data_IF_554864390714
#
_entry.id   IF_554864390714
#
_cell.length_a   1.000
_cell.length_b   1.000
_cell.length_c   1.000
_cell.angle_alpha   90.00
_cell.angle_beta   90.00
_cell.angle_gamma   90.00
#
_symmetry.space_group_name_H-M   'P 1'
#
loop_
_entity.id
_entity.type
_entity.pdbx_description
1 polymer ?
#
# COMPACT_ATOMS: atom_id res chain seq x y z
N UNK A 1 7.82 13.65 0.79
CA UNK A 1 6.38 14.51 0.32
C UNK A 1 5.71 14.59 1.41
N UNK A 2 5.55 16.01 1.46
CA UNK A 2 4.65 16.17 2.89
C UNK A 2 3.18 16.61 2.79
N UNK A 3 2.02 16.12 3.77
CA UNK A 3 0.89 16.53 3.59
C UNK A 3 0.60 17.60 2.71
N UNK A 4 -0.48 17.27 1.78
CA UNK A 4 -1.24 18.44 1.20
C UNK A 4 -2.39 19.52 2.21
N UNK A 5 -2.37 18.39 3.29
CA UNK A 5 -3.31 19.27 3.77
C UNK A 5 -2.94 21.26 4.50
N UNK A 6 -1.47 21.17 4.74
CA UNK A 6 -1.29 22.73 4.53
C UNK A 6 -1.95 23.63 3.39
N UNK A 7 -2.54 23.07 2.27
CA UNK A 7 -2.73 24.09 1.57
C UNK A 7 -4.39 23.92 1.54
N UNK A 8 -5.55 23.64 2.20
CA UNK A 8 -6.82 23.33 2.55
C UNK A 8 -7.28 24.85 2.67
N UNK A 9 -6.47 25.60 3.45
CA UNK A 9 -6.53 27.16 3.49
C UNK A 9 -6.52 28.14 2.12
N UNK A 10 -6.00 27.46 1.43
CA UNK A 10 -5.48 28.02 -0.36
C UNK A 10 -6.65 27.75 -1.57
N UNK A 11 -6.82 26.36 -1.04
CA UNK A 11 -8.23 26.01 -2.21
C UNK A 11 -9.34 25.91 -1.66
N UNK A 12 -10.45 26.36 -1.67
CA UNK A 12 -11.64 26.10 -1.21
C UNK A 12 -12.37 25.24 -1.82
N UNK A 13 -11.80 24.03 -2.68
CA UNK A 13 -12.34 22.91 -3.80
C UNK A 13 -11.18 21.50 -3.58
N UNK A 14 -10.44 21.86 -2.16
CA UNK A 14 -9.43 20.59 -1.81
C UNK A 14 -10.17 19.55 -0.90
N UNK A 15 -10.22 18.62 -0.73
CA UNK A 15 -10.36 17.49 -0.37
C UNK A 15 -9.32 16.79 -0.03
N UNK A 16 -8.94 16.48 1.42
CA UNK A 16 -7.80 15.53 1.76
C UNK A 16 -8.69 14.39 2.96
N UNK A 17 -8.35 13.23 1.86
CA UNK A 17 -9.13 11.96 2.45
C UNK A 17 -7.69 10.89 3.28
N UNK A 18 -7.74 10.90 4.41
CA UNK A 18 -6.63 9.95 5.32
C UNK A 18 -7.27 8.70 5.91
N UNK A 19 -6.84 7.86 5.96
CA UNK A 19 -7.13 6.51 6.54
C UNK A 19 -6.64 6.10 7.61
N UNK A 20 -6.99 5.38 9.04
CA UNK A 20 -6.69 4.39 9.73
C UNK A 20 -6.02 3.18 9.21
N UNK A 21 -6.54 2.57 8.28
CA UNK A 21 -6.61 1.50 7.98
C UNK A 21 -4.83 0.95 7.60
N UNK A 22 -4.11 1.77 7.14
CA UNK A 22 -2.64 1.20 6.79
C UNK A 22 -1.82 1.74 7.64
N UNK A 23 -1.09 3.34 7.90
CA UNK A 23 0.06 3.09 9.00
C UNK A 23 -0.58 2.90 10.25
N UNK A 24 -1.71 3.15 10.41
CA UNK A 24 -1.97 2.67 12.12
C UNK A 24 -2.60 1.56 12.02
N UNK A 25 -2.84 0.05 11.38
CA UNK A 25 -2.91 -0.73 11.71
C UNK A 25 -4.50 -1.33 11.54
N UNK A 26 -5.50 -0.54 11.64
CA UNK A 26 -6.68 -0.21 11.97
C UNK A 26 -7.90 -0.46 10.92
N UNK A 27 -7.12 -1.39 9.94
CA UNK A 27 -7.84 -1.45 8.44
C UNK A 27 -9.51 -1.87 9.21
N UNK A 28 -9.98 -3.28 10.47
CA UNK A 28 -11.05 -3.66 10.79
C UNK A 28 -11.64 -2.70 10.90
N UNK A 29 -11.71 -1.70 11.76
CA UNK A 29 -12.05 -0.12 12.50
C UNK A 29 -12.95 0.47 11.21
N UNK A 30 -12.77 0.37 9.96
CA UNK A 30 -13.65 1.06 8.86
C UNK A 30 -13.81 2.30 8.83
N UNK A 31 -12.45 2.88 9.72
CA UNK A 31 -12.76 4.40 9.74
C UNK A 31 -11.57 4.86 8.84
N UNK A 32 -11.94 6.45 8.49
CA UNK A 32 -11.72 7.36 7.68
C UNK A 32 -11.72 8.91 8.12
N UNK A 33 -10.48 9.71 7.41
CA UNK A 33 -11.07 11.26 8.23
C UNK A 33 -11.27 11.75 6.53
N UNK A 34 -11.56 13.14 6.62
CA UNK A 34 -11.40 13.86 5.58
C UNK A 34 -12.02 15.47 5.77
N UNK A 35 -10.67 16.41 5.30
CA UNK A 35 -10.26 17.26 5.74
C UNK A 35 -10.30 18.51 4.64
N UNK A 36 -10.96 19.70 4.82
CA UNK A 36 -11.67 20.78 3.56
C UNK A 36 -12.28 21.87 4.54
N UNK A 37 -11.70 22.51 3.59
CA UNK A 37 -12.98 23.90 3.76
C UNK A 37 -14.44 23.91 5.08
N UNK A 38 -14.65 24.68 5.68
CA UNK A 38 -15.99 24.38 6.56
C UNK A 38 -17.14 24.02 6.00
N UNK A 39 -17.36 24.32 4.81
CA UNK A 39 -18.56 24.66 3.97
C UNK A 39 -18.87 23.32 3.28
N UNK A 40 -17.60 22.53 2.49
CA UNK A 40 -17.35 21.45 2.48
C UNK A 40 -18.01 20.33 3.55
N UNK A 41 -17.10 20.34 4.58
CA UNK A 41 -17.37 19.78 5.72
C UNK A 41 -18.75 20.12 6.44
N UNK A 42 -19.61 20.88 5.83
CA UNK A 42 -21.00 21.26 6.36
C UNK A 42 -21.96 20.81 5.27
N UNK A 43 -21.79 20.24 3.94
CA UNK A 43 -22.65 19.21 2.98
C UNK A 43 -22.14 18.26 3.59
N UNK A 44 -20.80 17.68 3.73
CA UNK A 44 -20.73 16.07 4.36
C UNK A 44 -21.19 16.01 5.38
N UNK A 45 -21.77 16.66 6.41
CA UNK A 45 -22.13 16.34 7.64
C UNK A 45 -24.17 16.28 7.40
N UNK A 46 -24.76 16.89 6.40
CA UNK A 46 -25.49 17.01 6.03
C UNK A 46 -26.33 15.58 5.21
N UNK A 47 -25.11 15.18 4.63
CA UNK A 47 -25.56 13.40 3.97
C UNK A 47 -24.57 12.45 4.41
N UNK A 48 -23.89 12.82 5.67
CA UNK A 48 -23.51 11.13 6.48
C UNK A 48 -24.43 10.87 7.54
N UNK A 49 -24.28 9.74 7.77
CA UNK A 49 -25.31 8.99 8.24
C UNK A 49 -24.82 9.57 9.73
N UNK A 50 -25.95 9.46 10.50
CA UNK A 50 -25.55 10.28 12.40
C UNK A 50 -25.06 8.97 12.79
N UNK A 51 -25.15 7.84 13.20
CA UNK A 51 -24.59 6.65 13.45
C UNK A 51 -23.82 6.40 13.23
N UNK A 52 -22.68 6.32 12.02
CA UNK A 52 -22.29 5.58 11.23
C UNK A 52 -21.01 5.25 11.80
N UNK A 53 -20.46 5.91 13.42
CA UNK A 53 -19.40 5.32 13.85
C UNK A 53 -19.75 4.56 15.14
N UNK A 54 -19.54 3.61 15.74
CA UNK A 54 -19.98 3.17 17.15
C UNK A 54 -18.89 3.69 18.33
N UNK A 55 -19.55 3.51 19.40
CA UNK A 55 -18.76 3.78 20.41
C UNK A 55 -17.08 3.08 19.98
N UNK A 56 -17.09 1.99 20.16
CA UNK A 56 -15.92 0.98 20.67
C UNK A 56 -14.94 1.16 19.33
N UNK A 57 -15.37 1.89 18.29
CA UNK A 57 -14.50 2.36 17.22
C UNK A 57 -14.46 3.73 17.47
N UNK A 58 -14.84 4.39 18.00
CA UNK A 58 -14.21 5.91 18.54
C UNK A 58 -13.25 5.63 19.58
N UNK A 59 -13.35 4.67 20.51
CA UNK A 59 -12.50 4.66 21.53
C UNK A 59 -11.08 3.98 20.92
N UNK A 60 -11.14 2.69 20.24
CA UNK A 60 -10.27 2.10 19.78
C UNK A 60 -9.23 3.65 19.19
N UNK A 61 -9.79 3.74 18.36
CA UNK A 61 -8.98 4.82 17.61
C UNK A 61 -8.47 6.06 18.12
N UNK A 62 -9.39 6.27 19.28
CA UNK A 62 -8.42 7.18 20.34
C UNK A 62 -7.68 6.71 21.11
N UNK A 63 -7.26 5.85 21.52
CA UNK A 63 -6.51 4.84 22.47
C UNK A 63 -4.94 4.59 21.26
N UNK A 64 -5.33 4.56 19.90
CA UNK A 64 -4.45 3.92 18.88
C UNK A 64 -3.46 5.43 18.35
N UNK A 65 -4.48 6.93 18.35
CA UNK A 65 -3.81 8.01 18.03
C UNK A 65 -2.45 7.85 18.54
N UNK A 66 -2.55 8.15 20.15
CA UNK A 66 -1.64 8.41 20.93
C UNK A 66 -0.53 7.50 21.21
N UNK A 67 -0.41 6.59 20.43
CA UNK A 67 0.79 5.61 20.25
C UNK A 67 1.53 6.10 19.12
N UNK A 68 2.75 6.14 18.95
CA UNK A 68 3.82 6.53 17.62
C UNK A 68 3.75 5.63 17.09
N UNK A 69 3.39 5.63 15.75
CA UNK A 69 3.05 4.69 14.39
C UNK A 69 4.68 4.86 13.70
N UNK A 70 5.40 5.71 13.95
CA UNK A 70 6.87 5.62 13.19
C UNK A 70 7.14 4.45 12.97
N UNK A 71 7.49 3.55 14.30
CA UNK A 71 8.45 2.35 14.24
C UNK A 71 8.11 1.41 13.33
N UNK A 72 6.38 0.70 12.94
CA UNK A 72 5.87 0.16 11.90
C UNK A 72 5.95 0.95 10.41
N UNK A 73 5.92 2.10 10.25
CA UNK A 73 6.06 2.68 8.81
C UNK A 73 7.50 2.77 8.17
N UNK A 74 8.66 2.96 9.73
CA UNK A 74 9.78 3.20 9.27
C UNK A 74 10.92 1.62 8.81
N UNK A 75 9.99 0.72 9.46
CA UNK A 75 10.45 -0.37 9.25
C UNK A 75 10.30 -0.83 7.38
N UNK A 76 8.46 -0.95 7.71
CA UNK A 76 8.22 -0.87 5.81
C UNK A 76 8.73 0.03 4.83
N UNK A 77 8.91 1.26 4.90
CA UNK A 77 9.97 1.82 4.34
C UNK A 77 11.12 1.16 3.88
N UNK A 78 12.11 1.02 4.67
CA UNK A 78 13.23 -0.06 4.80
C UNK A 78 13.46 -0.78 3.84
N UNK A 79 12.41 -1.72 4.23
CA UNK A 79 12.20 -3.33 3.47
C UNK A 79 11.69 -3.42 2.33
N UNK A 80 10.77 -1.96 2.16
CA UNK A 80 10.47 -1.64 0.24
C UNK A 80 11.99 -1.32 -0.35
N UNK A 81 12.45 -0.77 0.24
CA UNK A 81 13.74 0.32 -0.83
C UNK A 81 14.73 -1.21 -0.82
N UNK A 82 14.85 -1.68 0.40
CA UNK A 82 15.69 -3.00 0.37
C UNK A 82 15.07 -4.32 -0.87
N UNK A 83 13.64 -4.34 -0.97
CA UNK A 83 13.42 -5.39 -2.36
C UNK A 83 13.07 -4.35 -3.44
N UNK A 84 12.91 -3.30 -3.56
CA UNK A 84 13.48 -2.94 -4.71
C UNK A 84 14.79 -2.53 -5.09
N UNK A 85 15.54 -2.74 -4.59
CA UNK A 85 17.06 -3.07 -4.87
C UNK A 85 17.23 -4.36 -5.27
N UNK A 86 17.07 -5.09 -4.61
CA UNK A 86 17.24 -6.64 -4.93
C UNK A 86 16.38 -6.94 -6.53
N UNK A 87 14.68 -6.46 -6.28
CA UNK A 87 14.16 -6.77 -7.53
C UNK A 87 14.63 -6.11 -9.01
N UNK A 88 15.23 -4.99 -9.01
CA UNK A 88 16.13 -3.79 -10.00
C UNK A 88 17.09 -4.83 -10.29
N UNK A 89 17.72 -6.00 -10.04
CA UNK A 89 18.73 -6.87 -10.51
C UNK A 89 18.59 -7.58 -11.10
N UNK A 90 17.04 -8.12 -11.23
CA UNK A 90 16.43 -9.54 -11.81
C UNK A 90 16.36 -9.33 -12.90
N UNK A 91 16.85 -10.37 -13.89
CA UNK A 91 16.60 -10.14 -15.73
C UNK A 91 14.86 -10.22 -16.06
N UNK A 92 14.29 -11.15 -15.24
CA UNK A 92 12.91 -11.00 -15.38
C UNK A 92 12.05 -9.85 -15.48
N UNK A 93 12.45 -8.80 -14.84
CA UNK A 93 11.97 -7.24 -14.47
C UNK A 93 12.10 -6.60 -15.43
N UNK A 94 10.97 -6.10 -15.83
CA UNK A 94 11.55 -4.68 -16.30
C UNK A 94 11.37 -3.27 -15.92
N UNK A 95 10.16 -3.52 -14.95
CA UNK A 95 10.15 -1.98 -14.36
C UNK A 95 9.91 -1.62 -13.13
N UNK A 96 10.36 -1.25 -12.05
CA UNK A 96 9.88 -1.06 -10.87
C UNK A 96 9.38 0.50 -11.30
N UNK A 97 8.04 0.82 -10.75
CA UNK A 97 6.97 1.70 -10.45
C UNK A 97 7.29 2.54 -9.23
N UNK A 98 8.13 3.81 -8.35
CA UNK A 98 7.87 4.38 -7.98
C UNK A 98 6.57 3.84 -6.78
N UNK A 99 6.65 3.76 -5.40
CA UNK A 99 5.73 3.41 -4.32
C UNK A 99 6.14 4.40 -3.11
N UNK A 100 5.31 4.92 -2.53
CA UNK A 100 5.21 5.62 -1.02
C UNK A 100 4.25 4.36 -0.04
N UNK A 101 3.49 3.17 -1.12
CA UNK A 101 2.55 2.61 0.16
C UNK A 101 3.32 1.30 0.57
N UNK A 102 2.80 0.49 1.35
CA UNK A 102 3.19 -0.66 1.78
C UNK A 102 3.10 -2.22 0.46
N UNK A 103 3.62 -1.38 -0.60
CA UNK A 103 3.79 -2.29 -1.38
C UNK A 103 4.60 -1.81 -2.95
N UNK A 104 5.29 -2.83 -3.70
CA UNK A 104 5.85 -2.68 -5.01
C UNK A 104 4.43 -2.81 -6.28
N UNK A 105 4.82 -1.72 -7.38
CA UNK A 105 4.07 -2.30 -8.42
C UNK A 105 5.04 -2.74 -9.52
N UNK A 106 5.27 -4.49 -9.70
CA UNK A 106 6.83 -4.56 -10.39
C UNK A 106 5.96 -4.96 -11.72
N UNK A 107 6.98 -4.66 -13.13
CA UNK A 107 6.50 -4.95 -14.76
C UNK A 107 7.42 -5.93 -15.11
N UNK A 108 7.18 -6.94 -15.42
CA UNK A 108 7.65 -8.18 -15.46
C UNK A 108 7.98 -8.51 -16.87
N UNK A 109 8.44 -9.65 -17.59
CA UNK A 109 8.42 -9.63 -19.31
C UNK A 109 7.53 -10.60 -19.46
N UNK A 110 7.17 -11.40 -18.41
CA UNK A 110 5.84 -12.42 -18.34
C UNK A 110 5.38 -12.43 -17.25
N UNK A 111 4.41 -11.59 -16.74
CA UNK A 111 3.76 -11.62 -15.20
C UNK A 111 2.94 -12.71 -15.03
N UNK A 112 2.85 -13.42 -15.97
CA UNK A 112 1.60 -14.33 -15.42
C UNK A 112 2.30 -15.53 -15.01
N UNK A 113 3.18 -16.14 -15.65
CA UNK A 113 4.09 -17.29 -15.51
C UNK A 113 5.02 -16.87 -14.27
N UNK A 114 5.61 -15.85 -13.90
CA UNK A 114 5.97 -15.40 -12.03
C UNK A 114 4.97 -15.40 -11.18
N UNK A 115 3.89 -15.26 -11.84
CA UNK A 115 2.52 -15.43 -10.17
C UNK A 115 2.31 -16.91 -10.51
N UNK A 116 2.32 -17.51 -11.43
CA UNK A 116 1.72 -18.93 -11.55
C UNK A 116 2.97 -19.54 -10.66
N UNK A 117 4.06 -19.46 -10.94
CA UNK A 117 5.08 -19.87 -9.60
C UNK A 117 5.19 -19.37 -8.08
N UNK A 118 5.10 -18.12 -8.00
CA UNK A 118 4.77 -17.77 -6.78
C UNK A 118 3.93 -18.33 -6.06
N UNK A 119 2.75 -18.73 -6.78
CA UNK A 119 1.44 -19.31 -6.20
C UNK A 119 1.69 -20.70 -5.65
N UNK A 120 2.36 -21.44 -7.22
CA UNK A 120 2.91 -23.05 -6.65
C UNK A 120 4.00 -22.99 -5.25
N UNK A 121 4.44 -22.21 -5.26
CA UNK A 121 5.31 -21.95 -3.91
C UNK A 121 4.96 -21.05 -2.40
N UNK A 122 3.86 -21.46 -2.47
CA UNK A 122 2.76 -20.40 -1.47
C UNK A 122 3.03 -19.44 -1.31
N UNK A 123 3.66 -18.65 -2.52
CA UNK A 123 3.67 -16.96 -1.97
C UNK A 123 2.47 -16.37 -3.18
N UNK A 124 1.37 -15.35 -2.13
CA UNK A 124 0.34 -14.62 -2.91
C UNK A 124 0.69 -13.20 -3.18
N UNK A 125 0.34 -12.94 -4.27
CA UNK A 125 0.65 -11.91 -4.57
C UNK A 125 -0.65 -11.63 -5.70
N UNK A 126 -0.73 -10.10 -6.48
CA UNK A 126 -1.73 -9.27 -6.89
C UNK A 126 -1.41 -9.40 -7.87
N UNK A 127 -2.07 -10.54 -9.04
CA UNK A 127 -1.41 -10.31 -10.87
C UNK A 127 -2.63 -8.76 -10.89
N UNK A 128 -1.99 -7.78 -11.75
CA UNK A 128 -2.47 -6.80 -12.22
C UNK A 128 -2.95 -6.35 -13.00
N UNK A 129 -2.30 -7.10 -14.51
CA UNK A 129 -2.42 -7.11 -15.81
C UNK A 129 -3.35 -6.72 -16.13
N UNK A 130 -5.27 -7.35 -16.00
CA UNK A 130 -5.36 -6.88 -16.99
C UNK A 130 -6.21 -5.41 -15.97
N UNK A 131 -5.79 -5.04 -15.26
CA UNK A 131 -5.87 -3.27 -15.02
C UNK A 131 -5.42 -2.55 -16.04
N UNK A 132 -6.41 -1.64 -16.51
CA UNK A 132 -5.45 -0.33 -17.11
C UNK A 132 -4.40 0.41 -16.88
N UNK A 133 -3.02 0.65 -17.84
CA UNK A 133 -1.88 0.78 -17.84
C UNK A 133 -0.89 0.33 -16.75
N UNK A 134 -1.44 -1.55 -16.10
CA UNK A 134 -0.55 -2.53 -15.56
C UNK A 134 -0.31 -3.68 -16.17
N UNK A 135 -0.25 -3.48 -17.92
CA UNK A 135 0.26 -5.21 -18.48
C UNK A 135 1.30 -5.40 -17.87
N UNK A 136 1.41 -7.09 -17.51
CA UNK A 136 2.47 -7.47 -16.77
C UNK A 136 3.07 -6.73 -15.66
N UNK A 137 1.91 -6.29 -14.42
CA UNK A 137 2.46 -5.95 -13.62
C UNK A 137 2.29 -6.89 -12.43
N UNK A 138 2.46 -7.10 -11.66
CA UNK A 138 2.19 -8.09 -10.17
C UNK A 138 2.40 -7.21 -9.10
N UNK A 139 1.66 -6.56 -7.72
CA UNK A 139 1.49 -5.82 -6.86
C UNK A 139 2.25 -6.77 -5.58
N UNK A 140 3.17 -6.83 -5.71
CA UNK A 140 3.92 -7.15 -4.50
C UNK A 140 3.72 -6.17 -2.77
N UNK A 141 2.89 -6.90 -1.87
CA UNK A 141 2.78 -6.80 -0.52
C UNK A 141 4.46 -6.45 0.16
N UNK A 142 4.87 -5.46 0.73
CA UNK A 142 6.02 -5.22 1.73
C UNK A 142 5.64 -6.16 2.86
N UNK A 143 5.81 -7.20 2.98
CA UNK A 143 5.28 -8.01 4.46
C UNK A 143 6.74 -7.81 5.20
N UNK A 144 7.05 -8.80 6.78
CA UNK A 144 7.42 -9.09 7.49
C UNK A 144 9.05 -9.24 6.42
N UNK A 145 10.19 -9.26 7.86
CA UNK A 145 11.77 -9.04 6.63
C UNK A 145 11.50 -10.83 6.17
N UNK A 146 11.60 -11.81 7.05
CA UNK A 146 10.88 -13.31 6.34
C UNK A 146 10.31 -13.50 5.26
N UNK A 147 8.78 -12.83 5.51
CA UNK A 147 8.20 -13.17 4.20
C UNK A 147 8.88 -12.35 3.06
N UNK A 148 9.65 -11.12 3.05
CA UNK A 148 10.23 -10.50 1.85
C UNK A 148 11.22 -11.65 1.25
N UNK A 149 11.96 -11.67 2.17
CA UNK A 149 13.14 -12.17 2.13
C UNK A 149 12.93 -13.95 1.31
N UNK A 150 11.81 -14.81 1.83
CA UNK A 150 11.08 -15.56 1.21
C UNK A 150 10.41 -14.84 -0.06
N UNK A 151 10.05 -14.39 -0.14
CA UNK A 151 9.53 -13.93 -1.59
C UNK A 151 10.79 -13.84 -2.62
N UNK A 152 11.72 -13.07 -2.41
CA UNK A 152 12.93 -12.55 -2.92
C UNK A 152 13.81 -13.69 -3.24
N UNK A 153 13.65 -14.69 -2.58
CA UNK A 153 14.46 -15.90 -3.04
C UNK A 153 13.93 -17.21 -3.92
N UNK A 154 12.51 -17.48 -4.13
CA UNK A 154 11.53 -17.44 -4.84
C UNK A 154 12.05 -17.00 -6.63
N UNK A 155 11.82 -15.27 -6.28
CA UNK A 155 12.28 -14.62 -7.21
C UNK A 155 13.48 -15.02 -8.05
N UNK A 156 14.57 -15.15 -7.37
CA UNK A 156 16.00 -15.46 -7.57
C UNK A 156 15.78 -16.88 -8.21
N UNK A 157 15.22 -18.07 -7.47
CA UNK A 157 15.44 -19.14 -8.06
C UNK A 157 14.54 -19.03 -9.65
N UNK A 158 13.38 -18.19 -9.61
CA UNK A 158 12.91 -18.40 -10.78
C UNK A 158 13.44 -17.72 -12.48
N UNK A 159 14.40 -16.51 -11.72
CA UNK A 159 15.14 -15.87 -12.70
C UNK A 159 16.19 -16.61 -13.77
N UNK A 160 16.69 -17.41 -12.70
CA UNK A 160 17.82 -18.26 -12.97
C UNK A 160 17.93 -19.96 -13.39
N UNK A 161 16.16 -19.78 -13.59
CA UNK A 161 16.08 -21.23 -14.47
C UNK A 161 15.25 -20.54 -15.86
N UNK A 162 14.39 -19.33 -16.08
CA UNK A 162 13.92 -19.09 -16.96
C UNK A 162 15.34 -18.60 -17.65
N UNK A 163 16.73 -18.31 -17.51
CA UNK A 163 17.93 -18.28 -18.17
C UNK A 163 18.21 -19.31 -19.22
N UNK A 164 17.54 -20.52 -19.58
CA UNK A 164 18.09 -21.54 -19.94
C UNK A 164 16.81 -21.99 -20.90
#
# INVERSE_FOLDING_TARGET
>A
KGSLRKYIYEYDNLIILQTFSKAYGLAALRLGMAFAQKDIIAYFSKVKYPYNINKSTQDLVSAAILKPITVNTAHTISQRGTMARFLSRLDIVEKIYPSEANFLLVKFYDADKVYDYLISKGIIVRNRSHVPGCRNCLRITVGTQKENIKTLEYLMEYDKSDIR
#
